data_IF_235026031801
#
_entry.id   IF_235026031801
#
_cell.length_a   1.000
_cell.length_b   1.000
_cell.length_c   1.000
_cell.angle_alpha   90.00
_cell.angle_beta   90.00
_cell.angle_gamma   90.00
#
_symmetry.space_group_name_H-M   'P 1'
#
loop_
_entity.id
_entity.type
_entity.pdbx_description
1 polymer ?
#
# COMPACT_ATOMS: atom_id res chain seq x y z
N UNK A 1 42.90 -35.93 60.78
CA UNK A 1 42.73 -36.24 59.02
C UNK A 1 41.25 -36.49 58.24
N UNK A 2 40.84 -35.10 58.12
CA UNK A 2 39.56 -35.13 57.53
C UNK A 2 39.62 -34.54 56.28
N UNK A 3 39.22 -35.55 54.92
CA UNK A 3 39.70 -34.67 53.71
C UNK A 3 37.98 -34.53 53.09
N UNK A 4 38.28 -33.45 53.03
CA UNK A 4 36.93 -32.65 52.18
C UNK A 4 37.01 -32.61 50.72
N UNK A 5 36.36 -33.73 50.10
CA UNK A 5 36.17 -33.48 48.48
C UNK A 5 35.21 -32.30 48.34
N UNK A 6 35.27 -31.26 47.92
CA UNK A 6 34.66 -30.20 47.37
C UNK A 6 34.53 -30.76 45.66
N UNK A 7 33.38 -31.32 45.39
CA UNK A 7 32.77 -31.85 44.19
C UNK A 7 32.12 -30.27 43.52
N UNK A 8 32.76 -29.39 42.77
CA UNK A 8 32.06 -28.64 42.12
C UNK A 8 31.16 -28.73 40.92
N UNK A 9 29.90 -28.75 41.01
CA UNK A 9 29.02 -28.89 40.00
C UNK A 9 29.09 -27.97 39.11
N UNK A 10 28.92 -28.09 37.82
CA UNK A 10 29.41 -27.31 36.35
C UNK A 10 27.51 -27.05 35.98
N UNK A 11 27.08 -26.00 36.63
CA UNK A 11 26.00 -26.16 35.57
C UNK A 11 26.12 -24.98 34.23
N UNK A 12 25.62 -26.27 33.29
CA UNK A 12 25.55 -25.35 31.89
C UNK A 12 24.43 -24.63 32.10
N UNK A 13 24.18 -23.54 31.61
CA UNK A 13 23.39 -22.62 31.48
C UNK A 13 22.96 -22.71 29.58
N UNK A 14 22.13 -23.74 29.50
CA UNK A 14 21.99 -23.57 27.72
C UNK A 14 21.34 -22.04 27.40
N UNK A 15 22.04 -21.10 27.08
CA UNK A 15 21.54 -19.97 26.81
C UNK A 15 20.50 -20.42 25.65
N UNK A 16 18.69 -20.39 25.27
CA UNK A 16 19.03 -20.05 24.42
C UNK A 16 18.68 -18.74 23.69
N UNK A 17 19.18 -18.84 22.82
CA UNK A 17 19.48 -17.61 21.54
C UNK A 17 18.25 -18.17 20.85
N UNK A 18 17.13 -17.10 21.27
CA UNK A 18 15.81 -17.02 20.35
C UNK A 18 16.00 -15.71 19.92
N UNK A 19 16.29 -16.20 17.91
CA UNK A 19 15.99 -15.26 16.87
C UNK A 19 15.05 -14.75 17.10
N UNK A 20 15.33 -13.36 17.01
CA UNK A 20 13.87 -12.42 16.56
C UNK A 20 13.61 -12.90 15.65
N UNK A 21 12.60 -13.40 15.68
CA UNK A 21 11.31 -13.50 14.19
C UNK A 21 11.37 -11.99 13.34
N UNK A 22 12.76 -12.03 11.94
CA UNK A 22 12.16 -11.01 11.42
C UNK A 22 10.99 -11.14 11.12
N UNK A 23 9.66 -9.88 11.39
CA UNK A 23 8.30 -9.68 10.83
C UNK A 23 8.95 -9.13 9.65
N UNK A 24 8.16 -9.90 7.92
CA UNK A 24 8.37 -9.72 7.13
C UNK A 24 7.43 -8.11 7.05
N UNK A 25 7.90 -6.95 6.57
CA UNK A 25 7.06 -6.38 7.04
C UNK A 25 6.09 -6.14 5.73
N UNK A 26 5.13 -5.75 6.24
CA UNK A 26 3.94 -5.70 4.99
C UNK A 26 3.99 -4.78 3.90
N UNK A 27 3.36 -5.20 2.57
CA UNK A 27 2.87 -4.50 1.83
C UNK A 27 2.87 -2.54 1.98
N UNK A 28 1.95 -2.69 2.63
CA UNK A 28 2.21 -0.92 3.51
C UNK A 28 3.11 -0.66 3.97
N UNK A 29 4.11 -1.24 5.18
CA UNK A 29 5.24 -0.56 5.43
C UNK A 29 6.06 -0.37 4.11
N UNK A 30 6.54 -1.05 3.63
CA UNK A 30 7.11 -1.53 2.09
C UNK A 30 6.96 0.23 1.33
N UNK A 31 5.37 0.48 1.18
CA UNK A 31 5.17 1.56 0.39
C UNK A 31 5.39 3.04 1.14
N UNK A 32 5.98 2.92 2.05
CA UNK A 32 6.16 4.01 3.32
C UNK A 32 5.58 4.58 4.52
N UNK A 33 4.30 3.45 4.52
CA UNK A 33 2.99 3.32 5.88
C UNK A 33 2.33 4.38 5.53
N UNK A 34 1.46 5.48 6.30
CA UNK A 34 0.88 6.41 6.45
C UNK A 34 1.29 7.96 5.25
N UNK A 35 2.33 8.13 5.58
CA UNK A 35 2.78 9.21 5.10
C UNK A 35 3.67 8.84 3.64
N UNK A 36 3.93 7.66 3.24
CA UNK A 36 4.39 7.33 1.95
C UNK A 36 3.29 7.50 0.95
N UNK A 37 2.00 6.58 1.98
CA UNK A 37 0.64 5.81 0.70
C UNK A 37 -0.13 7.50 0.67
N UNK A 38 -0.14 8.04 1.82
CA UNK A 38 -0.80 9.93 1.60
C UNK A 38 0.19 10.57 0.89
N UNK A 39 1.18 10.53 0.60
CA UNK A 39 1.77 11.24 -0.02
C UNK A 39 1.95 11.04 -1.84
N UNK A 40 2.38 9.62 -2.48
CA UNK A 40 2.22 9.35 -3.78
C UNK A 40 0.71 9.06 -4.22
N UNK A 41 -0.43 9.06 -3.08
CA UNK A 41 -1.90 9.01 -3.61
C UNK A 41 -2.17 11.04 -3.99
N UNK A 42 -1.38 11.76 -3.03
CA UNK A 42 -1.76 13.04 -2.88
C UNK A 42 -1.30 13.55 -4.51
N UNK A 43 0.36 13.14 -4.94
CA UNK A 43 0.78 13.47 -6.04
C UNK A 43 0.09 12.57 -7.39
N UNK A 44 -0.35 11.61 -7.21
CA UNK A 44 -1.35 10.88 -8.02
C UNK A 44 -2.74 11.65 -8.69
N UNK A 45 -3.54 11.49 -7.29
CA UNK A 45 -4.77 12.37 -7.54
C UNK A 45 -4.45 13.66 -8.36
N UNK A 46 -3.47 14.46 -8.37
CA UNK A 46 -3.38 15.89 -8.70
C UNK A 46 -2.80 15.96 -9.95
N UNK A 47 -1.88 14.89 -10.42
CA UNK A 47 -1.58 14.93 -11.57
C UNK A 47 -2.89 14.05 -12.32
N UNK A 48 -3.51 13.44 -11.97
CA UNK A 48 -4.83 12.82 -12.94
C UNK A 48 -5.83 13.90 -12.85
N UNK A 49 -6.28 14.42 -12.09
CA UNK A 49 -7.25 15.42 -12.32
C UNK A 49 -6.97 16.73 -13.17
N UNK A 50 -5.89 16.68 -13.22
CA UNK A 50 -4.68 18.11 -14.35
C UNK A 50 -4.64 17.47 -15.88
N UNK A 51 -4.70 16.13 -15.67
CA UNK A 51 -4.27 15.39 -17.05
C UNK A 51 -5.27 15.79 -17.87
N UNK A 52 -4.93 16.17 -19.48
CA UNK A 52 -6.16 16.13 -20.07
C UNK A 52 -7.12 14.31 -20.63
N UNK A 53 -6.32 13.73 -20.33
CA UNK A 53 -6.96 12.80 -20.70
C UNK A 53 -8.00 11.71 -19.77
N UNK A 54 -7.22 12.19 -18.80
CA UNK A 54 -8.37 11.52 -16.87
C UNK A 54 -8.63 12.69 -16.41
N UNK A 55 -8.74 14.26 -16.58
CA UNK A 55 -9.78 15.01 -15.83
C UNK A 55 -10.95 15.24 -15.60
N UNK A 56 -11.71 15.04 -17.02
CA UNK A 56 -13.43 14.47 -16.82
C UNK A 56 -13.81 14.24 -15.96
N UNK A 57 -13.27 12.57 -14.88
CA UNK A 57 -13.71 11.59 -14.32
C UNK A 57 -13.92 12.56 -12.84
N UNK A 58 -12.91 13.69 -12.48
CA UNK A 58 -12.64 14.47 -11.45
C UNK A 58 -13.37 15.87 -11.15
N UNK A 59 -14.54 16.37 -12.18
CA UNK A 59 -15.16 17.39 -12.07
C UNK A 59 -16.00 17.33 -11.29
N UNK A 60 -15.89 18.48 -10.32
CA UNK A 60 -16.77 18.58 -9.38
C UNK A 60 -16.64 17.69 -7.92
N UNK A 61 -15.50 16.48 -7.94
CA UNK A 61 -14.96 15.97 -6.65
C UNK A 61 -13.92 16.51 -5.82
N UNK A 62 -14.86 16.59 -4.53
CA UNK A 62 -13.62 17.14 -3.60
C UNK A 62 -12.37 15.75 -3.71
N UNK A 63 -11.72 16.60 -4.00
CA UNK A 63 -10.19 16.07 -4.16
C UNK A 63 -9.24 15.45 -2.91
N UNK A 64 -9.96 16.41 -1.77
CA UNK A 64 -9.43 16.51 0.11
C UNK A 64 -10.09 14.93 -0.06
N UNK A 65 -11.40 15.09 0.09
CA UNK A 65 -11.80 13.53 0.80
C UNK A 65 -11.95 12.61 -0.02
N UNK A 66 -11.30 12.31 -1.57
CA UNK A 66 -10.98 11.77 -2.37
C UNK A 66 -9.60 11.09 -2.32
N UNK A 67 -8.86 11.68 -1.99
CA UNK A 67 -7.45 11.44 -1.45
C UNK A 67 -7.11 10.31 -0.52
N UNK A 68 -8.06 11.05 0.96
CA UNK A 68 -8.20 10.60 2.23
C UNK A 68 -8.74 9.09 1.49
N UNK A 69 -10.06 8.35 1.25
CA UNK A 69 -10.31 7.65 0.79
C UNK A 69 -9.65 6.43 0.05
N UNK A 70 -9.12 6.90 -0.88
CA UNK A 70 -7.74 6.62 -1.82
C UNK A 70 -7.08 5.61 -1.13
N UNK A 71 -6.81 6.73 0.02
CA UNK A 71 -5.58 6.35 1.02
C UNK A 71 -5.70 4.94 1.97
N UNK A 72 -6.99 5.05 2.32
CA UNK A 72 -7.76 4.57 3.18
C UNK A 72 -7.89 2.53 2.83
N UNK A 73 -8.27 3.18 1.38
CA UNK A 73 -8.24 1.85 0.63
C UNK A 73 -6.59 0.86 0.00
N UNK A 74 -6.00 1.61 -0.32
CA UNK A 74 -5.09 0.96 -0.29
C UNK A 74 -4.01 0.40 1.11
N UNK A 75 -4.38 1.31 2.24
CA UNK A 75 -4.02 1.31 3.26
C UNK A 75 -4.32 -0.79 3.69
N UNK A 76 -5.60 -0.51 3.44
CA UNK A 76 -6.73 -1.76 3.66
C UNK A 76 -6.47 -2.80 2.85
N UNK A 77 -5.95 -2.39 1.52
CA UNK A 77 -5.65 -3.52 0.56
C UNK A 77 -3.85 -4.25 0.76
N UNK A 78 -3.17 -3.37 1.26
CA UNK A 78 -1.33 -3.59 1.50
C UNK A 78 -1.27 -4.02 2.95
N UNK A 79 -2.29 -4.86 3.39
CA UNK A 79 -2.46 -5.36 5.27
C UNK A 79 -1.56 -3.94 5.99
N UNK A 80 -2.17 -3.07 5.64
CA UNK A 80 -2.09 -2.04 6.96
C UNK A 80 -3.17 -1.88 7.68
N UNK A 81 -3.30 -0.97 8.99
CA UNK A 81 -3.74 -0.99 10.01
C UNK A 81 -4.91 -0.65 9.98
N UNK A 82 -5.70 0.04 8.37
CA UNK A 82 -6.56 0.40 8.06
C UNK A 82 -7.77 -0.36 7.79
N UNK A 83 -8.89 0.20 8.30
CA UNK A 83 -9.85 -0.38 7.61
C UNK A 83 -11.29 0.69 6.38
N UNK A 84 -11.24 0.23 4.82
CA UNK A 84 -11.83 0.69 4.06
C UNK A 84 -13.19 1.01 4.33
N UNK A 85 -13.70 2.12 4.50
CA UNK A 85 -15.25 2.84 5.08
C UNK A 85 -15.86 3.22 3.58
N UNK A 86 -14.91 2.88 1.92
CA UNK A 86 -15.85 3.75 1.34
C UNK A 86 -16.63 2.75 0.84
N UNK A 87 -17.42 3.31 -0.52
CA UNK A 87 -18.22 2.04 -1.47
C UNK A 87 -17.64 1.50 -2.20
N UNK A 88 -18.00 0.10 -2.81
CA UNK A 88 -17.12 -0.15 -3.59
C UNK A 88 -16.77 0.17 -5.03
N UNK A 89 -15.37 -0.46 -5.99
CA UNK A 89 -15.47 0.21 -6.58
C UNK A 89 -16.44 0.37 -8.35
N UNK A 90 -17.17 -0.81 -8.09
CA UNK A 90 -18.44 -0.48 -9.06
C UNK A 90 -18.80 0.45 -8.82
N UNK A 91 -19.42 0.83 -7.61
CA UNK A 91 -20.53 1.49 -7.34
C UNK A 91 -19.92 3.54 -7.34
N UNK A 92 -18.67 3.57 -7.20
CA UNK A 92 -18.25 4.88 -6.96
C UNK A 92 -17.72 5.52 -8.44
N UNK A 93 -17.58 4.39 -9.07
CA UNK A 93 -17.29 4.83 -10.48
C UNK A 93 -18.55 4.65 -11.69
N UNK A 94 -19.84 4.18 -11.09
CA UNK A 94 -20.87 3.99 -12.15
C UNK A 94 -21.24 5.23 -12.71
N UNK A 95 -21.65 5.58 -13.66
CA UNK A 95 -21.63 6.48 -14.67
C UNK A 95 -20.89 7.19 -14.88
N UNK A 96 -19.64 7.37 -14.45
CA UNK A 96 -18.50 7.72 -14.67
C UNK A 96 -18.09 7.61 -16.37
N UNK A 97 -18.61 6.74 -17.09
CA UNK A 97 -18.55 6.06 -18.18
C UNK A 97 -16.82 6.58 -18.57
N UNK A 98 -16.26 5.75 -17.85
CA UNK A 98 -14.50 5.57 -17.64
C UNK A 98 -14.08 4.64 -18.93
N UNK A 99 -13.20 5.16 -19.62
CA UNK A 99 -12.51 4.49 -20.74
C UNK A 99 -11.60 3.64 -20.78
N UNK A 100 -11.70 2.78 -21.22
CA UNK A 100 -9.59 1.58 -20.96
C UNK A 100 -8.54 3.10 -21.18
N UNK A 101 -8.76 3.79 -22.04
CA UNK A 101 -7.44 5.02 -22.02
C UNK A 101 -7.62 5.95 -21.01
N UNK A 102 -8.53 5.95 -20.29
CA UNK A 102 -8.25 6.90 -18.96
C UNK A 102 -7.95 5.65 -17.72
N UNK A 103 -8.55 4.36 -17.50
CA UNK A 103 -8.07 4.43 -16.98
C UNK A 103 -7.01 3.42 -16.75
N UNK A 104 -5.76 3.50 -18.32
CA UNK A 104 -4.59 3.20 -18.53
C UNK A 104 -3.90 4.32 -18.10
N UNK A 105 -4.00 5.51 -18.35
CA UNK A 105 -3.53 6.61 -18.01
C UNK A 105 -3.38 7.32 -16.67
N UNK A 106 -4.24 6.79 -15.89
CA UNK A 106 -4.56 6.92 -14.41
C UNK A 106 -3.04 5.75 -13.84
N UNK A 107 -3.36 4.46 -14.68
CA UNK A 107 -2.72 3.46 -14.08
C UNK A 107 -0.74 4.00 -14.68
N UNK A 108 -0.94 5.03 -15.37
CA UNK A 108 0.90 5.21 -16.35
C UNK A 108 1.13 6.65 -14.73
N UNK A 109 0.30 7.25 -14.82
CA UNK A 109 0.72 8.49 -13.80
C UNK A 109 1.06 7.96 -12.22
N UNK A 110 0.06 6.95 -11.93
CA UNK A 110 0.03 6.26 -10.42
C UNK A 110 2.21 5.52 -10.94
N UNK A 111 2.08 4.62 -11.33
CA UNK A 111 3.46 4.28 -11.94
C UNK A 111 4.73 5.26 -11.54
N UNK A 112 4.22 6.02 -12.92
CA UNK A 112 5.50 7.51 -12.39
C UNK A 112 5.62 8.01 -11.14
N UNK A 113 4.31 8.07 -10.72
CA UNK A 113 5.04 9.02 -9.23
C UNK A 113 5.10 7.65 -8.33
N UNK A 114 4.82 6.48 -8.10
CA UNK A 114 5.55 5.55 -7.16
C UNK A 114 7.00 5.57 -7.68
N UNK A 115 7.25 5.79 -8.98
CA UNK A 115 9.07 5.74 -9.68
C UNK A 115 9.71 6.88 -8.79
N UNK A 116 8.64 8.07 -8.67
CA UNK A 116 9.40 9.43 -7.68
C UNK A 116 9.70 9.38 -6.56
N UNK A 117 8.94 8.37 -5.93
CA UNK A 117 8.82 8.46 -4.60
C UNK A 117 9.69 7.15 -3.64
N UNK A 118 10.72 6.79 -4.09
CA UNK A 118 11.46 5.58 -3.72
C UNK A 118 11.10 4.68 -3.27
N UNK A 119 10.04 4.02 -3.69
CA UNK A 119 9.45 3.06 -2.86
C UNK A 119 9.82 2.15 -3.96
N UNK A 120 10.20 1.04 -3.16
CA UNK A 120 10.97 -0.24 -3.83
C UNK A 120 10.23 -1.38 -4.84
N UNK A 121 11.19 -1.13 -6.07
CA UNK A 121 10.37 -1.92 -7.13
C UNK A 121 9.31 -3.31 -6.94
N UNK A 122 9.89 -3.88 -6.03
CA UNK A 122 9.24 -4.86 -5.57
C UNK A 122 7.86 -4.68 -4.68
N UNK A 123 7.71 -3.75 -4.18
CA UNK A 123 6.66 -3.44 -3.82
C UNK A 123 5.59 -2.58 -4.76
N UNK A 124 6.44 -1.53 -5.32
CA UNK A 124 5.24 -0.97 -6.72
C UNK A 124 4.45 -1.69 -7.47
N UNK A 125 5.56 -3.16 -7.96
CA UNK A 125 4.81 -4.21 -9.00
C UNK A 125 3.63 -5.27 -8.41
N UNK A 126 4.16 -5.14 -6.82
CA UNK A 126 2.80 -5.46 -5.81
C UNK A 126 1.93 -5.52 -5.82
N UNK A 127 1.72 -3.76 -5.46
CA UNK A 127 0.72 -2.64 -5.51
C UNK A 127 0.13 -3.09 -6.69
N UNK A 128 0.96 -2.49 -7.70
CA UNK A 128 0.02 -2.38 -9.11
C UNK A 128 -0.65 -3.65 -9.70
N UNK A 129 -0.58 -5.26 -9.16
CA UNK A 129 -0.84 -6.36 -9.37
C UNK A 129 -2.28 -6.70 -8.54
N UNK A 130 -2.17 -5.71 -7.37
CA UNK A 130 -3.58 -5.75 -6.15
C UNK A 130 -4.64 -5.24 -6.69
N UNK A 131 -4.10 -4.41 -7.47
CA UNK A 131 -5.29 -3.28 -8.30
C UNK A 131 -5.79 -3.14 -9.72
N UNK A 132 -5.17 -4.39 -9.98
CA UNK A 132 -5.30 -4.83 -11.79
C UNK A 132 -6.34 -4.81 -11.73
N UNK A 133 -7.19 -5.96 -11.30
CA UNK A 133 -8.71 -6.80 -11.46
C UNK A 133 -9.68 -5.68 -11.12
N UNK A 134 -9.54 -4.54 -10.32
CA UNK A 134 -9.96 -3.88 -10.19
C UNK A 134 -11.01 -2.82 -11.83
N UNK A 135 -9.82 -3.21 -12.63
CA UNK A 135 -10.12 -2.59 -14.11
C UNK A 135 -11.95 -3.06 -14.43
N UNK A 136 -11.83 -4.33 -14.09
CA UNK A 136 -13.79 -4.74 -14.38
C UNK A 136 -14.67 -4.12 -13.72
N UNK A 137 -14.31 -3.68 -12.36
CA UNK A 137 -15.18 -2.72 -12.02
C UNK A 137 -15.30 -1.42 -12.32
N UNK A 138 -14.44 -0.70 -12.85
CA UNK A 138 -13.72 1.14 -13.15
C UNK A 138 -14.38 1.09 -14.56
N UNK A 139 -13.87 0.37 -15.19
CA UNK A 139 -14.10 0.89 -16.57
C UNK A 139 -15.43 0.55 -17.29
N UNK A 140 -16.21 1.43 -18.27
CA UNK A 140 -17.40 0.84 -18.62
C UNK A 140 -17.66 1.38 -20.03
N UNK A 141 -16.38 1.64 -20.68
CA UNK A 141 -16.72 1.95 -22.10
C UNK A 141 -15.55 1.07 -22.79
#
# INVERSE_FOLDING_TARGET
MISINMRVALFAICAFAGSPAVLANTLYERLGGEAGVARFVDQTIEVTASNELTKRAFDKVDLTKLKLKIAEHICALTDGPCRYSGDPMKLVHQGLDITEAEFYGMVEILRGTLNRTHVPESAKNELLRILAPMKRDIVSK
#
